data_IF_180275921487
#
_entry.id   IF_180275921487
#
_cell.length_a   1.000
_cell.length_b   1.000
_cell.length_c   1.000
_cell.angle_alpha   90.00
_cell.angle_beta   90.00
_cell.angle_gamma   90.00
#
_symmetry.space_group_name_H-M   'P 1'
#
loop_
_entity.id
_entity.type
_entity.pdbx_description
1 polymer ?
#
# COMPACT_ATOMS: atom_id res chain seq x y z
N UNK A 1 -21.97 -8.19 1.25
CA UNK A 1 -21.49 -9.79 1.44
C UNK A 1 -22.21 -9.85 2.82
N UNK A 2 -22.10 -11.39 2.89
CA UNK A 2 -22.62 -11.86 4.20
C UNK A 2 -21.20 -11.85 5.24
N UNK A 3 -20.29 -12.47 4.44
CA UNK A 3 -19.14 -11.75 5.14
C UNK A 3 -18.42 -11.31 6.34
N UNK A 4 -18.96 -9.94 5.50
CA UNK A 4 -18.59 -8.14 6.34
C UNK A 4 -19.59 -8.31 6.90
N UNK A 5 -21.39 -8.46 7.01
CA UNK A 5 -21.92 -8.30 7.98
C UNK A 5 -21.72 -9.04 9.24
N UNK A 6 -21.21 -10.09 9.21
CA UNK A 6 -21.45 -11.41 9.89
C UNK A 6 -20.48 -10.70 11.06
N UNK A 7 -19.10 -10.04 10.19
CA UNK A 7 -17.44 -9.22 11.21
C UNK A 7 -18.57 -7.91 11.47
N UNK A 8 -19.83 -7.63 11.52
CA UNK A 8 -20.27 -6.28 11.92
C UNK A 8 -19.50 -4.94 11.28
N UNK A 9 -18.84 -5.31 9.88
CA UNK A 9 -18.26 -4.03 8.88
C UNK A 9 -19.09 -3.73 8.00
N UNK A 10 -19.08 -2.79 7.11
CA UNK A 10 -19.39 -2.53 5.92
C UNK A 10 -18.51 -2.88 4.51
N UNK A 11 -17.84 -2.93 3.65
CA UNK A 11 -17.09 -3.03 2.14
C UNK A 11 -17.29 -2.25 1.68
N UNK A 12 -16.87 -1.43 0.92
CA UNK A 12 -17.47 -1.00 -0.47
C UNK A 12 -15.63 -0.57 -1.09
N UNK A 13 -15.72 -0.74 -2.52
CA UNK A 13 -15.08 -0.40 -3.40
C UNK A 13 -15.31 0.51 -4.69
N UNK A 14 -14.15 1.44 -5.32
CA UNK A 14 -14.32 2.34 -6.44
C UNK A 14 -12.67 2.15 -7.19
N UNK A 15 -13.30 2.71 -8.12
CA UNK A 15 -11.85 3.32 -9.19
C UNK A 15 -11.72 4.77 -8.82
N UNK A 16 -10.45 5.17 -8.57
CA UNK A 16 -10.07 6.68 -8.65
C UNK A 16 -9.41 6.86 -10.16
N UNK A 17 -9.35 7.88 -10.38
CA UNK A 17 -8.07 8.29 -11.41
C UNK A 17 -6.99 9.18 -11.12
N UNK A 18 -5.50 8.98 -10.80
CA UNK A 18 -5.11 9.85 -10.36
C UNK A 18 -4.38 10.60 -11.58
N UNK A 19 -3.60 11.84 -10.96
CA UNK A 19 -3.13 12.85 -12.07
C UNK A 19 -2.24 12.85 -13.43
N UNK A 20 -2.32 11.47 -13.49
CA UNK A 20 -1.55 10.60 -14.74
C UNK A 20 -2.44 9.91 -15.21
N UNK A 21 -3.64 9.72 -15.02
CA UNK A 21 -4.59 9.16 -15.80
C UNK A 21 -4.80 7.90 -15.51
N UNK A 22 -3.95 7.12 -15.00
CA UNK A 22 -4.57 5.72 -14.34
C UNK A 22 -5.65 5.22 -13.43
N UNK A 23 -6.42 4.24 -13.28
CA UNK A 23 -7.81 3.71 -12.73
C UNK A 23 -6.93 3.34 -11.74
N UNK A 24 -7.32 3.88 -10.52
CA UNK A 24 -6.36 2.77 -9.12
C UNK A 24 -7.53 2.60 -8.32
N UNK A 25 -7.71 1.39 -8.43
CA UNK A 25 -8.99 0.49 -7.40
C UNK A 25 -8.07 1.00 -5.73
N UNK A 26 -9.59 1.00 -5.23
CA UNK A 26 -9.44 1.58 -3.99
C UNK A 26 -10.62 0.83 -2.88
N UNK A 27 -10.70 0.44 -1.59
CA UNK A 27 -12.10 0.47 -1.15
C UNK A 27 -11.56 0.33 0.38
N UNK A 28 -12.97 -0.25 1.21
CA UNK A 28 -13.00 0.32 2.56
C UNK A 28 -13.20 -0.45 3.35
N UNK A 29 -13.92 0.13 4.33
CA UNK A 29 -14.60 -1.27 5.96
C UNK A 29 -15.00 -0.07 6.88
N UNK A 30 -16.12 0.24 7.02
CA UNK A 30 -16.70 0.88 8.30
C UNK A 30 -17.37 0.32 9.29
N UNK A 31 -17.46 0.35 10.41
CA UNK A 31 -17.47 -0.33 11.45
C UNK A 31 -19.37 -0.11 11.67
N UNK A 32 -20.15 -1.40 11.40
CA UNK A 32 -21.80 -1.06 12.30
C UNK A 32 -21.64 -0.53 13.14
N UNK A 33 -23.20 -0.54 13.41
CA UNK A 33 -23.73 0.44 14.67
C UNK A 33 -23.57 -1.07 15.16
N UNK A 34 -23.70 -1.23 16.54
CA UNK A 34 -23.43 0.30 17.88
C UNK A 34 -22.33 0.31 17.63
N UNK A 35 -21.05 0.06 17.11
CA UNK A 35 -19.40 0.21 17.39
C UNK A 35 -19.42 1.77 17.06
N UNK A 36 -18.61 2.18 18.05
CA UNK A 36 -18.12 4.06 18.22
C UNK A 36 -16.94 4.25 17.26
N UNK A 37 -16.85 4.79 16.20
CA UNK A 37 -15.80 4.88 15.12
C UNK A 37 -14.97 6.46 16.43
N UNK A 38 -13.62 5.76 16.40
CA UNK A 38 -13.00 6.26 17.26
C UNK A 38 -11.66 6.66 16.17
N UNK A 39 -11.40 6.23 15.25
CA UNK A 39 -10.38 6.66 14.33
C UNK A 39 -10.59 6.13 12.85
N UNK A 40 -9.29 6.89 11.99
CA UNK A 40 -9.39 5.76 10.69
C UNK A 40 -7.83 5.18 10.72
N UNK A 41 -7.98 4.13 9.34
CA UNK A 41 -6.78 3.44 9.46
C UNK A 41 -6.11 3.24 7.95
N UNK A 42 -5.20 4.12 7.00
CA UNK A 42 -4.84 4.21 5.93
C UNK A 42 -4.05 3.24 5.74
N UNK A 43 -4.56 1.73 4.88
CA UNK A 43 -3.59 0.72 4.40
C UNK A 43 -2.90 1.11 3.38
N UNK A 44 -1.44 0.78 3.72
CA UNK A 44 -0.56 0.89 2.10
C UNK A 44 0.19 -1.13 2.04
N UNK A 45 -0.22 -1.53 1.07
CA UNK A 45 0.15 -2.99 0.99
C UNK A 45 1.36 -3.20 0.65
N UNK A 46 2.24 -4.45 0.53
CA UNK A 46 3.79 -4.36 0.17
C UNK A 46 3.78 -4.84 -1.67
N UNK A 47 5.05 -4.81 -2.33
CA UNK A 47 5.64 -5.13 -3.43
C UNK A 47 4.35 -6.25 -4.13
N UNK A 48 4.41 -7.84 -3.20
CA UNK A 48 3.42 -8.54 -4.11
C UNK A 48 2.29 -8.61 -3.46
N UNK A 49 1.56 -7.72 -2.82
CA UNK A 49 0.51 -7.47 -2.03
C UNK A 49 -0.46 -6.65 -3.22
N UNK A 50 -2.02 -6.98 -2.61
CA UNK A 50 -2.67 -5.85 -3.18
C UNK A 50 -4.02 -5.29 -2.04
N UNK A 51 -5.06 -4.84 -1.67
CA UNK A 51 -5.81 -4.31 -0.96
C UNK A 51 -6.78 -5.70 -0.25
N UNK A 52 -7.27 -6.46 -1.96
CA UNK A 52 -8.72 -7.27 -1.31
C UNK A 52 -8.20 -8.87 -0.84
N UNK A 53 -6.77 -9.29 -1.06
CA UNK A 53 -6.68 -10.67 -0.47
C UNK A 53 -5.50 -10.43 0.65
N UNK A 54 -4.38 -9.80 0.61
CA UNK A 54 -3.64 -9.54 1.33
C UNK A 54 -3.70 -8.80 2.95
N UNK A 55 -4.51 -7.81 2.29
CA UNK A 55 -4.81 -7.07 3.64
C UNK A 55 -6.31 -6.86 4.21
N UNK A 56 -7.26 -7.80 3.63
CA UNK A 56 -8.27 -7.44 3.90
C UNK A 56 -8.69 -8.33 5.45
N UNK A 57 -8.32 -9.30 5.90
CA UNK A 57 -8.51 -9.54 7.24
C UNK A 57 -7.95 -8.93 8.38
N UNK A 58 -6.71 -8.43 7.95
CA UNK A 58 -6.70 -7.11 8.72
C UNK A 58 -7.37 -5.93 8.89
N UNK A 59 -7.63 -5.85 7.39
CA UNK A 59 -8.37 -4.26 7.40
C UNK A 59 -10.01 -4.63 8.20
N UNK A 60 -10.62 -5.82 7.52
CA UNK A 60 -11.77 -5.98 8.62
C UNK A 60 -11.51 -6.59 10.10
N UNK A 61 -10.18 -6.97 10.34
CA UNK A 61 -10.12 -7.14 12.11
C UNK A 61 -9.93 -5.48 12.29
N UNK A 62 -9.05 -4.66 12.44
CA UNK A 62 -9.27 -2.87 12.79
C UNK A 62 -10.50 -2.62 12.73
N UNK A 63 -11.56 -2.62 11.14
CA UNK A 63 -12.95 -1.90 11.30
C UNK A 63 -13.44 -2.71 12.31
N UNK A 64 -13.64 -3.77 12.69
CA UNK A 64 -14.48 -4.27 13.82
C UNK A 64 -13.98 -3.51 14.74
N UNK A 65 -12.92 -2.98 15.75
CA UNK A 65 -12.54 -2.46 16.80
C UNK A 65 -12.58 -1.05 16.21
N UNK A 66 -13.84 -0.93 15.42
CA UNK A 66 -14.49 1.24 15.82
C UNK A 66 -13.39 1.73 14.60
N UNK A 67 -12.69 1.50 13.92
CA UNK A 67 -11.54 2.24 12.96
C UNK A 67 -12.25 2.10 11.60
N UNK A 68 -12.24 3.42 10.67
CA UNK A 68 -12.76 3.31 9.65
C UNK A 68 -11.74 2.97 8.79
N UNK A 69 -11.25 2.15 8.10
CA UNK A 69 -9.99 1.49 7.54
C UNK A 69 -10.33 1.70 5.79
N UNK A 70 -9.47 2.35 5.04
CA UNK A 70 -9.16 2.43 3.68
C UNK A 70 -7.56 1.72 3.07
N UNK A 71 -8.04 1.50 2.03
CA UNK A 71 -6.48 1.14 1.21
C UNK A 71 -7.02 1.09 -0.37
N UNK A 72 -5.72 1.42 -1.03
CA UNK A 72 -5.64 1.46 -2.09
C UNK A 72 -4.82 1.03 -2.82
N UNK A 73 -4.37 0.55 -3.83
CA UNK A 73 -3.96 -0.52 -4.78
C UNK A 73 -2.83 0.00 -5.77
N UNK A 74 -1.74 0.10 -5.17
CA UNK A 74 -0.38 0.74 -6.12
C UNK A 74 -0.61 0.59 -7.64
N UNK A 75 -0.25 1.74 -8.62
CA UNK A 75 -0.20 1.12 -9.98
C UNK A 75 0.65 -0.14 -10.22
N UNK A 76 0.30 -0.75 -11.19
CA UNK A 76 0.19 -2.31 -11.59
C UNK A 76 0.33 -3.21 -10.77
N UNK A 77 -0.49 -3.35 -9.26
CA UNK A 77 -1.13 -3.90 -8.50
C UNK A 77 -2.41 -3.87 -8.15
N UNK A 78 -2.43 -4.91 -8.08
CA UNK A 78 -4.17 -5.68 -7.67
C UNK A 78 -5.27 -5.36 -8.91
N UNK A 79 -6.48 -4.49 -8.44
CA UNK A 79 -7.14 -3.94 -9.74
C UNK A 79 -6.66 -2.75 -10.09
N UNK A 80 -5.79 -2.09 -10.01
CA UNK A 80 -5.19 -0.59 -10.82
C UNK A 80 -4.34 -0.69 -12.34
N UNK A 81 -4.64 -0.05 -12.77
CA UNK A 81 -4.29 0.60 -14.12
C UNK A 81 -2.34 0.06 -13.63
N UNK A 82 -1.81 -0.01 -14.78
CA UNK A 82 -0.34 0.16 -14.52
C UNK A 82 0.23 -1.35 -15.01
N UNK A 83 1.60 -0.93 -15.61
CA UNK A 83 2.10 -2.42 -15.99
C UNK A 83 2.49 -3.45 -14.77
N UNK A 84 2.26 -4.66 -14.82
CA UNK A 84 2.21 -5.60 -13.38
C UNK A 84 3.15 -5.20 -12.72
N UNK A 85 3.38 -5.66 -11.66
CA UNK A 85 4.63 -5.18 -10.35
C UNK A 85 5.35 -4.42 -10.80
N UNK A 86 5.29 -2.98 -11.83
CA UNK A 86 6.29 -2.56 -12.44
C UNK A 86 6.02 -1.00 -11.58
N UNK A 87 6.74 -0.50 -10.86
CA UNK A 87 6.91 0.82 -10.04
C UNK A 87 8.31 1.73 -10.63
N UNK A 88 8.26 2.45 -11.65
CA UNK A 88 9.05 3.26 -12.34
C UNK A 88 9.57 4.60 -11.08
N UNK A 89 8.99 4.94 -10.69
CA UNK A 89 8.96 5.76 -9.54
C UNK A 89 8.57 5.73 -8.19
N UNK A 90 8.60 5.31 -7.14
CA UNK A 90 8.05 5.19 -5.68
C UNK A 90 7.41 6.26 -5.14
N UNK A 91 7.82 7.82 -5.68
CA UNK A 91 7.15 8.99 -5.75
C UNK A 91 5.95 8.84 -6.20
N UNK A 92 5.63 8.74 -7.23
CA UNK A 92 4.03 8.22 -8.02
C UNK A 92 3.13 7.84 -7.14
N UNK A 93 3.63 6.59 -6.41
CA UNK A 93 2.74 5.98 -5.64
C UNK A 93 2.34 6.62 -4.19
N UNK A 94 3.48 7.10 -3.72
CA UNK A 94 3.26 8.37 -2.44
C UNK A 94 2.39 9.48 -2.68
N UNK A 95 2.51 10.24 -4.43
CA UNK A 95 1.81 10.64 -4.20
C UNK A 95 0.08 9.97 -4.23
N UNK A 96 -0.36 9.29 -5.14
CA UNK A 96 -1.48 8.16 -5.40
C UNK A 96 -2.05 7.90 -4.14
N UNK A 97 -1.35 7.27 -3.18
CA UNK A 97 -1.73 7.31 -1.57
C UNK A 97 -2.32 8.63 -0.54
N UNK A 98 -0.76 9.63 -0.64
CA UNK A 98 -1.56 10.84 -0.21
C UNK A 98 -2.74 11.75 -0.69
N UNK A 99 -2.79 11.71 -2.14
CA UNK A 99 -4.21 12.41 -2.80
C UNK A 99 -5.21 11.67 -2.27
N UNK A 100 -5.48 9.88 -2.30
CA UNK A 100 -6.60 9.18 -1.73
C UNK A 100 -7.12 9.27 -0.48
N UNK A 101 -5.90 9.07 0.26
CA UNK A 101 -5.87 9.24 1.85
C UNK A 101 -6.83 10.67 1.66
N UNK A 102 -6.18 11.30 2.34
CA UNK A 102 -6.70 12.83 2.10
C UNK A 102 -7.87 13.08 1.39
N UNK A 103 -8.21 12.82 0.46
CA UNK A 103 -9.69 12.98 -0.36
C UNK A 103 -10.77 11.75 1.10
N UNK A 104 -10.70 10.79 0.90
CA UNK A 104 -10.66 9.49 2.10
C UNK A 104 -11.10 10.45 3.02
N UNK A 105 -9.87 10.43 3.60
CA UNK A 105 -10.36 11.39 5.40
C UNK A 105 -11.32 12.43 5.45
N UNK A 106 -11.56 13.21 4.50
CA UNK A 106 -12.06 14.65 4.42
C UNK A 106 -14.07 13.93 4.12
N UNK A 107 -13.57 13.06 3.40
CA UNK A 107 -15.16 12.65 2.76
C UNK A 107 -16.06 11.47 4.26
N UNK A 108 -14.70 11.01 4.39
CA UNK A 108 -15.47 9.67 6.01
C UNK A 108 -15.16 9.88 7.09
N UNK A 109 -14.34 11.06 7.70
CA UNK A 109 -14.07 11.24 8.89
C UNK A 109 -13.88 12.51 9.48
N UNK A 110 -14.47 12.82 10.71
CA UNK A 110 -14.55 14.50 11.37
C UNK A 110 -12.87 14.64 11.48
N UNK A 111 -13.14 15.75 11.52
CA UNK A 111 -11.04 16.37 10.93
C UNK A 111 -10.60 15.68 13.13
N UNK A 112 -11.64 15.82 13.67
CA UNK A 112 -11.06 15.78 15.11
C UNK A 112 -10.71 14.26 15.58
N UNK A 113 -11.10 13.26 14.66
CA UNK A 113 -10.58 11.42 14.40
C UNK A 113 -9.15 11.36 14.28
N UNK A 114 -8.67 10.69 15.55
CA UNK A 114 -7.42 10.71 15.04
C UNK A 114 -6.92 9.58 13.80
N UNK A 115 -5.99 9.30 13.22
CA UNK A 115 -5.68 8.76 11.75
C UNK A 115 -4.48 8.42 11.70
N UNK A 116 -3.89 7.15 11.35
CA UNK A 116 -3.01 6.11 11.24
C UNK A 116 -2.87 5.83 10.10
N UNK A 117 -1.07 5.45 9.55
CA UNK A 117 -0.69 4.53 8.47
C UNK A 117 -0.75 2.93 9.55
N UNK A 118 -1.06 2.26 8.43
CA UNK A 118 -0.76 0.60 8.80
C UNK A 118 -0.27 0.19 7.41
N UNK A 119 0.89 0.06 7.36
CA UNK A 119 2.35 -0.95 6.66
C UNK A 119 2.65 -1.83 6.41
N UNK A 120 2.31 -2.77 5.02
CA UNK A 120 3.38 -4.00 5.34
C UNK A 120 4.86 -3.83 4.05
N UNK A 121 5.83 -4.56 4.34
CA UNK A 121 7.34 -4.64 3.46
C UNK A 121 7.71 -3.31 2.83
N UNK A 122 7.08 -3.02 1.63
CA UNK A 122 7.19 -1.89 0.49
C UNK A 122 6.31 -0.60 0.92
N UNK A 123 4.99 -1.38 1.41
CA UNK A 123 4.29 -0.22 2.29
C UNK A 123 4.69 0.49 3.33
N UNK A 124 5.65 -0.33 4.00
CA UNK A 124 6.32 0.71 5.36
C UNK A 124 7.61 1.99 4.61
N UNK A 125 7.94 1.22 3.51
CA UNK A 125 8.52 2.44 2.88
C UNK A 125 8.09 3.77 2.43
N UNK A 126 6.55 3.34 1.76
CA UNK A 126 5.95 4.21 0.95
C UNK A 126 5.06 5.07 2.55
N UNK A 127 4.82 4.38 3.36
CA UNK A 127 3.98 5.17 4.68
C UNK A 127 5.59 5.66 5.15
N UNK A 128 6.80 5.51 5.08
CA UNK A 128 7.38 6.11 6.20
C UNK A 128 8.06 7.68 5.24
N UNK A 129 8.23 7.94 3.97
CA UNK A 129 7.95 8.83 2.75
C UNK A 129 6.90 9.75 2.74
N UNK A 130 5.37 8.93 3.20
CA UNK A 130 4.37 10.12 3.70
C UNK A 130 4.88 10.82 4.43
N UNK A 131 5.11 10.10 5.64
CA UNK A 131 5.10 10.77 6.84
C UNK A 131 6.28 11.88 6.80
N UNK A 132 7.33 11.63 5.52
CA UNK A 132 8.79 12.64 5.32
C UNK A 132 8.54 13.77 4.62
N UNK A 133 7.54 13.58 3.79
CA UNK A 133 7.01 14.43 2.67
C UNK A 133 6.86 15.85 3.65
N UNK A 134 7.08 16.86 3.03
CA UNK A 134 6.87 18.64 3.38
C UNK A 134 6.30 19.37 2.29
N UNK A 135 6.47 20.67 2.34
CA UNK A 135 5.51 21.51 1.99
C UNK A 135 3.70 20.59 0.98
N UNK A 136 3.96 21.32 -0.58
CA UNK A 136 2.79 21.47 -1.07
C UNK A 136 2.46 19.78 -1.05
N UNK A 137 3.42 19.04 -1.44
CA UNK A 137 3.24 17.39 -1.61
C UNK A 137 2.77 16.25 -0.05
N UNK A 138 3.05 17.01 1.02
CA UNK A 138 2.92 16.80 2.71
C UNK A 138 0.96 15.91 2.75
N UNK A 139 0.99 15.49 2.94
CA UNK A 139 -0.48 15.06 3.90
C UNK A 139 -0.87 16.55 3.96
N UNK A 140 -2.67 16.73 3.86
CA UNK A 140 -3.39 17.99 3.93
C UNK A 140 -3.43 17.89 5.68
N UNK A 141 -3.44 16.80 6.35
CA UNK A 141 -3.22 17.00 7.56
C UNK A 141 -2.61 15.66 8.26
N UNK A 142 -1.61 15.86 9.26
CA UNK A 142 -0.33 14.77 9.51
C UNK A 142 -1.39 13.75 9.44
N UNK A 143 -0.60 12.11 9.60
CA UNK A 143 -1.17 11.19 10.54
C UNK A 143 -0.55 10.90 11.80
N UNK A 144 -1.62 10.67 13.06
CA UNK A 144 -0.94 10.93 14.15
C UNK A 144 0.19 9.58 14.82
N UNK A 145 -0.01 8.63 13.94
CA UNK A 145 0.91 7.49 14.20
C UNK A 145 0.97 6.85 12.77
N UNK A 146 2.00 5.74 12.87
CA UNK A 146 2.18 4.89 12.00
C UNK A 146 2.64 3.56 12.57
N UNK A 147 2.01 1.90 11.96
CA UNK A 147 2.23 0.50 12.34
C UNK A 147 3.16 -0.47 11.52
N UNK A 148 4.32 -0.55 10.84
CA UNK A 148 4.97 -0.75 10.44
C UNK A 148 4.91 -2.01 10.44
N UNK A 149 4.42 -3.27 9.71
CA UNK A 149 4.45 -4.40 9.70
C UNK A 149 5.67 -5.44 8.65
N UNK A 150 7.01 -5.19 9.75
CA UNK A 150 7.88 -6.29 8.20
C UNK A 150 8.47 -4.84 6.91
N UNK A 151 8.81 -3.89 7.26
CA UNK A 151 9.22 -2.59 6.67
C UNK A 151 10.07 -2.74 6.17
N UNK A 152 10.19 -2.93 4.51
CA UNK A 152 11.39 -2.29 3.86
C UNK A 152 12.18 -1.15 3.82
N UNK A 153 13.19 -0.90 5.00
CA UNK A 153 13.95 0.39 5.04
C UNK A 153 15.05 0.47 4.06
N UNK A 154 15.72 -0.78 3.14
CA UNK A 154 16.59 -0.61 2.16
C UNK A 154 16.34 -2.00 1.86
N UNK A 155 17.25 -2.12 0.81
CA UNK A 155 17.79 -4.05 0.26
C UNK A 155 19.21 -3.87 0.87
N UNK A 156 19.48 -4.64 1.47
CA UNK A 156 20.64 -5.78 1.95
C UNK A 156 22.26 -5.90 0.69
N UNK A 157 23.58 -5.47 0.71
CA UNK A 157 24.06 -5.34 -0.26
C UNK A 157 24.21 -7.31 -0.50
N UNK A 158 23.60 -8.15 0.43
CA UNK A 158 23.67 -9.28 0.01
C UNK A 158 22.73 -9.61 -0.98
N UNK A 159 21.83 -8.87 -1.06
CA UNK A 159 20.24 -9.22 -2.18
C UNK A 159 20.78 -8.43 -3.50
N UNK A 160 22.03 -7.66 -2.97
CA UNK A 160 21.86 -6.39 -4.38
C UNK A 160 23.20 -7.37 -5.48
N UNK A 161 22.55 -7.02 -6.98
CA UNK A 161 23.47 -7.76 -7.75
C UNK A 161 25.04 -7.38 -7.59
N UNK A 162 26.17 -8.77 -7.93
CA UNK A 162 27.71 -8.29 -7.70
C UNK A 162 27.89 -7.50 -8.60
N UNK A 163 29.13 -6.63 -8.17
CA UNK A 163 29.49 -5.68 -9.32
C UNK A 163 30.15 -6.55 -10.46
N UNK A 164 29.91 -5.76 -11.31
CA UNK A 164 29.27 -4.67 -11.70
C UNK A 164 27.74 -4.86 -12.75
N UNK A 165 27.12 -5.67 -12.67
CA UNK A 165 25.75 -5.99 -12.85
C UNK A 165 24.78 -5.36 -12.75
N UNK A 166 24.65 -4.58 -11.44
CA UNK A 166 24.27 -3.19 -10.90
C UNK A 166 24.27 -2.19 -11.93
N UNK A 167 25.24 -2.37 -12.48
CA UNK A 167 25.10 -0.96 -13.57
C UNK A 167 24.36 -1.15 -14.34
N UNK A 168 24.97 -2.11 -15.31
CA UNK A 168 24.14 -2.61 -16.56
C UNK A 168 22.85 -2.98 -16.36
N UNK A 169 22.05 -3.20 -14.76
CA UNK A 169 20.91 -3.18 -14.74
C UNK A 169 20.16 -1.78 -15.19
N UNK A 170 21.02 -0.99 -15.05
CA UNK A 170 20.44 0.45 -14.02
C UNK A 170 20.16 0.39 -15.71
N UNK A 171 21.54 1.16 -16.51
CA UNK A 171 21.31 1.06 -18.14
C UNK A 171 20.49 0.12 -19.11
N UNK A 172 20.28 -0.80 -18.71
CA UNK A 172 19.12 -2.15 -19.48
C UNK A 172 17.86 -1.70 -18.96
N UNK A 173 17.83 -0.81 -17.62
CA UNK A 173 16.48 -0.42 -17.68
C UNK A 173 16.35 1.23 -17.94
N UNK A 174 17.11 2.04 -17.77
CA UNK A 174 16.97 2.67 -19.20
C UNK A 174 16.68 2.76 -20.68
N UNK A 175 17.25 2.00 -20.74
CA UNK A 175 16.94 1.35 -22.13
C UNK A 175 15.46 0.48 -22.39
N UNK A 176 15.44 -0.14 -21.44
CA UNK A 176 14.16 -0.90 -21.92
C UNK A 176 13.15 -1.20 -20.38
N UNK A 177 12.87 -0.13 -19.99
CA UNK A 177 12.33 0.13 -18.37
C UNK A 177 11.08 -1.21 -18.01
N UNK A 178 10.69 -1.70 -19.02
CA UNK A 178 8.95 -2.37 -19.03
C UNK A 178 10.07 -4.04 -18.90
N UNK A 179 10.84 -4.78 -19.36
CA UNK A 179 11.71 -6.14 -19.49
C UNK A 179 11.75 -6.10 -17.79
N UNK A 180 10.87 -7.29 -17.51
CA UNK A 180 11.67 -8.03 -16.35
C UNK A 180 12.97 -8.03 -16.14
N UNK A 181 14.14 -7.13 -15.83
CA UNK A 181 15.38 -7.12 -15.94
C UNK A 181 15.81 -7.43 -14.72
N UNK A 182 14.83 -8.17 -13.21
CA UNK A 182 15.34 -8.41 -12.00
C UNK A 182 15.71 -9.77 -12.33
N UNK A 183 17.04 -10.68 -12.51
CA UNK A 183 17.85 -11.96 -12.45
C UNK A 183 17.67 -11.95 -10.95
N UNK A 184 16.81 -12.22 -9.98
CA UNK A 184 16.55 -13.02 -9.19
C UNK A 184 17.31 -14.39 -9.16
N UNK A 185 18.40 -14.53 -8.95
CA UNK A 185 18.74 -16.30 -8.55
C UNK A 185 17.91 -17.16 -7.36
N UNK A 186 16.89 -17.41 -7.87
CA UNK A 186 15.91 -18.02 -7.32
C UNK A 186 14.62 -17.29 -7.25
N UNK A 187 13.57 -18.24 -7.50
CA UNK A 187 11.98 -17.75 -7.47
C UNK A 187 11.80 -17.62 -5.95
N UNK A 188 11.50 -16.26 -5.56
CA UNK A 188 11.20 -16.00 -4.23
C UNK A 188 9.96 -16.64 -3.86
N UNK A 189 8.95 -17.00 -4.68
CA UNK A 189 8.49 -18.72 -3.96
C UNK A 189 8.60 -19.58 -3.09
N UNK A 190 9.85 -20.19 -4.03
CA UNK A 190 10.99 -21.57 -3.38
C UNK A 190 11.38 -21.14 -1.89
N UNK A 191 11.53 -19.98 -1.71
CA UNK A 191 13.04 -19.53 -0.97
C UNK A 191 11.58 -19.70 0.45
N UNK A 192 10.47 -19.13 0.27
CA UNK A 192 9.78 -18.66 1.19
C UNK A 192 8.89 -19.97 1.95
N UNK A 193 8.67 -21.27 0.92
CA UNK A 193 8.21 -22.36 1.86
C UNK A 193 9.09 -23.68 1.53
N UNK A 194 10.03 -23.37 2.29
CA UNK A 194 11.25 -25.22 2.50
C UNK A 194 10.67 -24.91 4.03
N UNK A 195 9.39 -26.27 3.55
CA UNK A 195 9.02 -27.05 4.80
C UNK A 195 10.23 -27.55 5.64
N UNK A 196 10.41 -27.29 7.37
CA UNK A 196 11.12 -27.45 7.67
C UNK A 196 10.91 -29.45 7.80
N UNK A 197 11.60 -30.18 7.52
CA UNK A 197 11.66 -31.57 7.76
C UNK A 197 12.48 -31.61 9.19
#
# INVERSE_FOLDING_TARGET
SEFYSHHSVTHNSEFITNSRGLKLFTQWWIPLPPAKIIGVVCVVHGFTGESNWFVQLTAVHIAKHGFIVCAVDHQGHGFSDGLVAHIPDLNLVVDDCISFFDSFRDLHAPPSLPSFLYAESLGGAIALLITLRQGDTAPRRPFDGVVLNGAMCGISNKFKPAWPLEYLLDIAAFFIPTWPVVPTRGSLPMVAFKVMR
#
